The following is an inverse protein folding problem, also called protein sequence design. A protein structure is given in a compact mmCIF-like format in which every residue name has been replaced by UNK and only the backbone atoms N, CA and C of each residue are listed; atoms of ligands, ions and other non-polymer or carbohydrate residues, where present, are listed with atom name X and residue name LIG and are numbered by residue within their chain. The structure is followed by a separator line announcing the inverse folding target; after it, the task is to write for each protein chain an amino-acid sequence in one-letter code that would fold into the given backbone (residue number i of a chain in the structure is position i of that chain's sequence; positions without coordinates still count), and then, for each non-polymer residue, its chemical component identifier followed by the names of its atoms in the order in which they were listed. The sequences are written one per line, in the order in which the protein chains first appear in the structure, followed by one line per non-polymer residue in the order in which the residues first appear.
data_IF_343324669734
#
_entry.id   IF_343324669734
#
_cell.length_a   1.000
_cell.length_b   1.000
_cell.length_c   1.000
_cell.angle_alpha   90.00
_cell.angle_beta   90.00
_cell.angle_gamma   90.00
#
_symmetry.space_group_name_H-M   'P 1'
#
loop_
_entity.id
_entity.type
_entity.pdbx_description
1 polymer ?
#
# COMPACT_ATOMS: atom_id res chain seq x y z
N UNK A 1 63.38 48.02 -21.86
CA UNK A 1 62.06 48.72 -21.59
C UNK A 1 60.93 47.46 -21.87
N UNK A 2 61.10 46.51 -20.61
CA UNK A 2 60.29 45.74 -20.75
C UNK A 2 58.71 45.45 -20.60
N UNK A 3 57.36 45.79 -21.46
CA UNK A 3 56.46 46.11 -20.95
C UNK A 3 55.87 44.37 -20.58
N UNK A 4 55.36 44.36 -18.93
CA UNK A 4 54.47 43.29 -18.28
C UNK A 4 53.06 43.68 -18.82
N UNK A 5 52.32 42.54 -19.48
CA UNK A 5 50.71 42.47 -19.40
C UNK A 5 50.39 41.57 -18.52
N UNK A 6 49.52 42.43 -17.77
CA UNK A 6 48.68 41.72 -16.68
C UNK A 6 47.24 41.08 -17.26
N UNK A 7 47.23 40.01 -17.50
CA UNK A 7 45.87 39.70 -17.74
C UNK A 7 45.30 39.53 -16.57
N UNK A 8 43.97 39.92 -15.89
CA UNK A 8 42.86 40.33 -15.58
C UNK A 8 41.86 38.76 -16.07
N UNK A 9 42.16 37.78 -14.82
CA UNK A 9 41.44 36.67 -14.79
C UNK A 9 40.10 37.22 -14.40
N UNK A 10 39.13 36.95 -14.82
CA UNK A 10 37.82 37.05 -14.31
C UNK A 10 37.01 36.10 -13.74
N UNK A 11 36.65 36.38 -11.84
CA UNK A 11 36.33 35.00 -11.40
C UNK A 11 34.91 35.11 -11.72
N UNK A 12 34.43 33.96 -12.41
CA UNK A 12 33.28 33.65 -12.85
C UNK A 12 32.50 33.11 -11.18
N UNK A 13 32.31 33.76 -10.30
CA UNK A 13 30.87 33.18 -9.25
C UNK A 13 29.87 32.10 -10.19
N UNK A 14 30.53 30.89 -10.12
CA UNK A 14 29.31 29.79 -10.08
C UNK A 14 28.44 29.79 -8.60
N UNK A 15 27.47 30.54 -8.80
CA UNK A 15 26.47 30.21 -7.58
C UNK A 15 25.87 28.66 -7.78
N UNK A 16 26.30 28.44 -6.39
CA UNK A 16 26.15 27.43 -5.49
C UNK A 16 24.52 27.12 -5.72
N UNK A 17 23.76 26.54 -6.52
CA UNK A 17 22.09 26.47 -6.51
C UNK A 17 22.25 25.49 -5.35
N UNK A 18 21.34 26.41 -4.08
CA UNK A 18 21.11 25.78 -2.99
C UNK A 18 19.87 24.76 -3.68
N UNK A 19 19.79 23.41 -3.89
CA UNK A 19 18.37 22.53 -3.98
C UNK A 19 17.79 22.77 -3.00
N UNK A 20 16.91 23.46 -2.63
CA UNK A 20 16.13 23.52 -1.81
C UNK A 20 15.27 22.32 -1.06
N UNK A 21 15.63 21.14 -0.62
CA UNK A 21 15.04 20.19 -0.59
C UNK A 21 13.56 20.81 0.38
N UNK A 22 12.68 21.05 -0.57
CA UNK A 22 11.65 21.43 0.34
C UNK A 22 10.86 20.22 0.62
N UNK A 23 10.41 19.79 1.72
CA UNK A 23 10.08 19.27 2.21
C UNK A 23 8.36 18.68 1.69
N UNK A 24 7.70 19.27 0.36
CA UNK A 24 6.78 18.47 -0.71
C UNK A 24 7.33 18.03 -1.64
N UNK A 25 9.12 17.65 -1.51
CA UNK A 25 9.08 17.06 -2.37
C UNK A 25 9.50 15.48 -2.16
N UNK A 26 9.33 15.53 -0.85
CA UNK A 26 9.83 13.50 -0.20
C UNK A 26 8.53 13.25 -0.46
N UNK A 27 8.62 11.63 -1.16
CA UNK A 27 7.84 10.53 -0.97
C UNK A 27 6.90 10.61 0.18
N UNK A 28 5.76 10.68 0.15
CA UNK A 28 5.01 10.76 1.56
C UNK A 28 4.95 9.41 1.86
N UNK A 29 5.14 8.44 1.31
CA UNK A 29 5.58 6.91 1.51
C UNK A 29 6.38 6.46 2.12
N UNK A 30 7.64 6.74 1.77
CA UNK A 30 8.80 6.82 2.34
C UNK A 30 8.66 6.59 3.91
N UNK A 31 8.02 7.28 4.64
CA UNK A 31 7.83 7.11 6.28
C UNK A 31 7.28 5.69 6.50
N UNK A 32 6.20 5.05 5.96
CA UNK A 32 5.96 3.74 5.79
C UNK A 32 7.28 2.39 5.44
N UNK A 33 8.14 2.89 5.29
CA UNK A 33 9.38 1.95 5.04
C UNK A 33 9.43 1.45 6.41
N UNK A 34 9.81 0.04 6.97
CA UNK A 34 10.30 -0.80 7.93
C UNK A 34 9.07 -1.84 8.05
N UNK A 35 9.55 -2.60 9.50
CA UNK A 35 8.69 -4.09 9.32
C UNK A 35 7.76 -3.41 10.40
N UNK A 36 6.57 -4.01 10.73
CA UNK A 36 5.24 -3.29 11.15
C UNK A 36 4.85 -4.62 11.66
N UNK A 37 4.13 -4.92 12.97
CA UNK A 37 3.46 -5.99 13.58
C UNK A 37 2.67 -5.42 14.38
N UNK A 38 1.57 -5.88 14.02
CA UNK A 38 0.08 -5.74 15.08
C UNK A 38 -0.39 -7.39 15.65
N UNK A 39 -1.33 -7.42 16.83
CA UNK A 39 -1.34 -8.54 17.08
C UNK A 39 -3.06 -8.42 17.53
N UNK A 40 -3.44 -7.40 16.91
CA UNK A 40 -5.20 -6.67 17.59
C UNK A 40 -6.00 -6.92 16.12
N UNK A 41 -5.60 -7.52 14.96
CA UNK A 41 -6.19 -7.31 13.83
C UNK A 41 -7.44 -8.44 13.85
N UNK A 42 -8.66 -7.98 13.08
CA UNK A 42 -10.15 -8.67 13.16
C UNK A 42 -10.06 -9.05 11.61
N UNK A 43 -10.45 -9.67 11.45
CA UNK A 43 -10.98 -10.43 9.73
C UNK A 43 -12.24 -10.90 9.71
N UNK A 44 -13.35 -10.59 9.47
CA UNK A 44 -15.04 -10.32 9.04
C UNK A 44 -15.33 -10.95 7.51
N UNK A 45 -14.92 -12.34 7.72
CA UNK A 45 -14.81 -13.08 6.68
C UNK A 45 -16.27 -13.80 6.24
N UNK A 46 -16.50 -14.68 4.89
CA UNK A 46 -17.55 -15.33 4.96
C UNK A 46 -17.34 -16.58 5.33
N UNK A 47 -17.95 -17.06 6.52
CA UNK A 47 -17.89 -18.65 7.12
C UNK A 47 -17.81 -19.55 6.00
N UNK A 48 -16.94 -20.66 6.00
CA UNK A 48 -16.52 -21.47 4.99
C UNK A 48 -17.40 -22.90 5.59
N UNK A 49 -17.48 -23.87 4.12
CA UNK A 49 -18.34 -24.99 4.24
C UNK A 49 -18.60 -25.52 6.01
N UNK A 50 -16.87 -25.70 6.09
CA UNK A 50 -16.31 -26.79 7.34
C UNK A 50 -16.59 -26.31 8.61
N UNK A 51 -16.76 -24.66 8.78
CA UNK A 51 -16.96 -23.94 10.26
C UNK A 51 -17.89 -24.54 11.08
N UNK A 52 -19.30 -25.33 10.90
CA UNK A 52 -20.48 -25.67 11.12
C UNK A 52 -20.99 -24.53 11.40
N UNK A 53 -20.55 -23.16 10.92
CA UNK A 53 -21.72 -22.36 10.44
C UNK A 53 -22.46 -22.41 9.10
N UNK A 54 -23.54 -21.81 8.98
CA UNK A 54 -23.97 -21.55 7.53
C UNK A 54 -23.01 -21.04 6.50
N UNK A 55 -22.83 -21.26 5.23
CA UNK A 55 -21.70 -20.94 4.14
C UNK A 55 -22.03 -19.51 4.08
N UNK A 56 -21.07 -18.72 4.33
CA UNK A 56 -21.51 -17.24 3.45
C UNK A 56 -21.91 -16.63 4.76
N UNK A 57 -22.25 -17.10 6.17
CA UNK A 57 -22.58 -16.14 6.91
C UNK A 57 -21.30 -15.39 7.89
N UNK A 58 -21.86 -14.44 8.30
CA UNK A 58 -20.42 -13.63 8.74
C UNK A 58 -19.83 -14.35 10.11
N UNK A 59 -18.39 -14.27 9.98
CA UNK A 59 -17.47 -15.16 11.03
C UNK A 59 -16.51 -14.09 11.52
N UNK A 60 -15.99 -14.08 12.59
CA UNK A 60 -15.34 -13.09 12.87
C UNK A 60 -13.70 -13.75 13.08
N UNK A 61 -12.76 -13.77 12.91
CA UNK A 61 -11.38 -14.30 13.41
C UNK A 61 -10.38 -13.05 13.25
N UNK A 62 -9.84 -13.47 15.13
CA UNK A 62 -8.75 -12.37 15.11
C UNK A 62 -7.19 -13.27 14.61
N UNK A 63 -6.57 -12.00 14.38
CA UNK A 63 -5.21 -12.16 13.90
C UNK A 63 -4.25 -11.63 14.14
N UNK A 64 -3.19 -11.77 14.20
CA UNK A 64 -1.80 -11.11 14.15
C UNK A 64 -1.08 -11.13 12.98
N UNK A 65 -0.14 -10.28 12.71
CA UNK A 65 0.17 -9.67 11.09
C UNK A 65 1.83 -9.37 11.17
N UNK A 66 2.24 -9.18 10.07
CA UNK A 66 3.77 -8.91 9.64
C UNK A 66 3.59 -7.78 8.19
N UNK A 67 4.00 -6.38 8.12
CA UNK A 67 4.17 -5.72 7.19
C UNK A 67 5.48 -5.13 6.52
N UNK A 68 5.81 -6.02 5.82
CA UNK A 68 7.18 -5.64 5.42
C UNK A 68 6.86 -4.63 4.47
N UNK A 69 7.90 -3.15 4.48
CA UNK A 69 7.59 -2.25 3.46
C UNK A 69 9.12 -1.99 3.28
N UNK A 70 9.72 -2.00 1.85
CA UNK A 70 10.46 -1.17 1.33
C UNK A 70 10.77 -0.07 0.53
N UNK A 71 11.83 0.16 -0.05
CA UNK A 71 11.79 1.03 -1.53
C UNK A 71 11.28 0.76 -2.18
N UNK A 72 10.91 0.84 -3.36
CA UNK A 72 10.57 0.44 -4.62
C UNK A 72 10.91 0.65 -5.55
N UNK A 73 10.50 -0.07 -6.76
CA UNK A 73 11.30 0.96 -7.91
C UNK A 73 10.39 2.10 -8.67
N UNK A 74 10.86 3.12 -9.11
CA UNK A 74 10.60 4.28 -9.57
C UNK A 74 9.72 3.66 -10.85
N UNK A 75 8.85 4.22 -11.80
CA UNK A 75 8.16 4.59 -13.08
C UNK A 75 8.14 5.30 -14.11
N UNK A 76 8.38 5.64 -15.23
CA UNK A 76 7.45 6.60 -16.00
C UNK A 76 6.52 6.20 -17.26
N UNK A 77 5.42 6.07 -16.72
CA UNK A 77 4.33 5.85 -17.73
C UNK A 77 3.77 6.62 -18.92
N UNK A 78 3.87 5.95 -20.25
CA UNK A 78 3.62 6.47 -21.18
C UNK A 78 4.79 8.05 -21.19
N UNK A 79 5.42 7.63 -20.81
CA UNK A 79 6.58 8.94 -21.00
C UNK A 79 6.10 10.10 -20.00
N UNK A 80 4.63 10.11 -19.43
CA UNK A 80 4.23 11.21 -19.16
C UNK A 80 3.90 11.27 -17.43
N UNK A 81 3.82 10.14 -16.87
CA UNK A 81 3.43 10.18 -15.44
C UNK A 81 4.73 9.39 -15.00
N UNK A 82 5.34 10.42 -13.61
CA UNK A 82 6.21 9.65 -13.13
C UNK A 82 5.97 9.41 -11.89
N UNK A 83 6.36 8.04 -11.18
CA UNK A 83 5.86 7.31 -10.08
C UNK A 83 7.16 6.73 -9.49
N UNK A 84 6.59 7.35 -7.89
CA UNK A 84 7.33 6.36 -6.75
C UNK A 84 7.03 5.99 -6.24
N UNK A 85 7.74 4.36 -5.43
CA UNK A 85 6.44 3.77 -4.74
C UNK A 85 7.20 3.34 -3.76
N UNK A 86 6.50 2.21 -2.93
CA UNK A 86 7.14 1.43 -1.59
C UNK A 86 7.00 0.08 -2.03
N UNK A 87 7.61 -1.09 -1.96
CA UNK A 87 6.88 -2.40 -2.09
C UNK A 87 6.72 -2.68 -0.79
N UNK A 88 5.39 -3.73 -0.90
CA UNK A 88 4.82 -3.95 0.65
C UNK A 88 4.67 -5.55 0.13
N UNK A 89 4.89 -6.18 1.96
CA UNK A 89 4.51 -7.83 1.68
C UNK A 89 4.04 -7.91 2.83
N UNK A 90 2.47 -8.10 3.03
CA UNK A 90 1.83 -8.78 4.41
C UNK A 90 1.09 -9.69 4.41
N UNK A 91 1.69 -10.49 5.86
CA UNK A 91 1.35 -11.46 5.86
C UNK A 91 0.33 -11.85 7.54
N UNK A 92 -0.60 -12.37 7.16
CA UNK A 92 -1.51 -12.34 8.37
C UNK A 92 -1.92 -13.70 9.23
N UNK A 93 -1.65 -14.05 10.37
CA UNK A 93 -1.96 -14.97 10.58
C UNK A 93 -3.09 -15.53 11.74
N UNK A 94 -3.81 -16.30 11.53
CA UNK A 94 -4.64 -16.57 12.65
C UNK A 94 -4.42 -17.04 13.98
N UNK A 95 -4.85 -16.16 15.76
CA UNK A 95 -4.21 -16.43 16.03
C UNK A 95 -4.98 -17.88 16.59
N UNK A 96 -6.27 -18.84 16.08
CA UNK A 96 -6.62 -19.81 17.04
C UNK A 96 -5.12 -20.74 16.72
N UNK A 97 -4.78 -21.03 15.65
CA UNK A 97 -3.99 -21.89 14.80
C UNK A 97 -2.72 -21.48 14.31
N UNK A 98 -2.23 -20.24 14.50
CA UNK A 98 -1.37 -19.48 14.05
C UNK A 98 -0.92 -19.65 12.36
N UNK A 99 -1.90 -20.02 11.92
CA UNK A 99 -2.11 -20.66 10.47
C UNK A 99 -2.00 -19.40 9.31
N UNK A 100 -1.14 -18.97 8.51
CA UNK A 100 -1.27 -17.46 7.32
C UNK A 100 -2.55 -18.23 6.63
N UNK A 101 -3.27 -17.49 6.51
CA UNK A 101 -4.82 -17.57 6.40
C UNK A 101 -4.89 -16.24 4.87
N UNK A 102 -3.86 -15.02 5.05
CA UNK A 102 -3.93 -13.98 4.07
C UNK A 102 -2.36 -13.51 3.95
N UNK A 103 -2.46 -13.53 2.44
CA UNK A 103 -0.59 -13.07 1.98
C UNK A 103 -0.77 -12.40 0.95
N UNK A 104 -0.36 -11.04 1.01
CA UNK A 104 -0.42 -10.23 0.27
C UNK A 104 0.73 -9.42 -0.29
N UNK A 105 1.26 -8.92 -1.71
CA UNK A 105 2.37 -8.44 -2.54
C UNK A 105 1.77 -7.82 -3.26
N UNK A 106 2.59 -6.65 -2.84
CA UNK A 106 2.26 -5.15 -3.83
C UNK A 106 2.93 -4.03 -4.12
N UNK A 107 2.85 -2.88 -4.40
CA UNK A 107 3.43 -1.66 -4.67
C UNK A 107 2.20 -0.42 -3.80
N UNK A 108 2.53 0.47 -2.59
CA UNK A 108 2.03 1.91 -2.82
C UNK A 108 2.64 2.64 -3.49
N UNK A 109 1.90 3.37 -4.58
CA UNK A 109 2.81 3.99 -5.80
C UNK A 109 1.98 5.58 -5.15
N UNK A 110 3.33 6.94 -5.49
CA UNK A 110 2.69 8.68 -5.17
C UNK A 110 2.73 8.62 -6.67
N UNK A 111 1.95 9.11 -7.61
CA UNK A 111 1.82 10.55 -8.70
C UNK A 111 1.29 11.90 -7.83
N UNK A 112 3.06 12.42 -7.58
CA UNK A 112 3.19 13.40 -7.17
C UNK A 112 2.02 14.62 -8.27
N UNK A 113 2.27 14.35 -9.57
CA UNK A 113 1.60 15.68 -10.41
C UNK A 113 0.47 15.40 -10.24
N UNK A 114 -0.08 14.21 -10.15
CA UNK A 114 -1.85 14.43 -9.95
C UNK A 114 -2.35 13.81 -8.20
N UNK A 115 -1.37 14.20 -7.69
CA UNK A 115 -1.42 13.84 -6.39
C UNK A 115 -2.86 12.02 -6.37
N UNK A 116 -2.20 11.52 -6.48
CA UNK A 116 -2.95 9.78 -6.62
C UNK A 116 -2.43 9.33 -5.90
N UNK A 117 -2.45 8.23 -5.31
CA UNK A 117 -2.24 7.07 -4.72
C UNK A 117 -2.59 5.56 -5.40
N UNK A 118 -1.64 4.54 -5.27
CA UNK A 118 -2.17 3.81 -5.93
C UNK A 118 -1.79 2.69 -5.36
N UNK A 119 -2.65 1.53 -5.00
CA UNK A 119 -2.47 0.00 -4.26
C UNK A 119 -2.12 -0.72 -5.61
N UNK A 120 -1.68 -1.26 -5.80
CA UNK A 120 -1.34 -2.24 -7.03
C UNK A 120 -0.72 -3.67 -6.34
N UNK A 121 -1.68 -4.99 -5.88
CA UNK A 121 -1.27 -6.13 -5.72
C UNK A 121 -1.77 -7.16 -6.12
N UNK A 122 -0.93 -8.71 -5.58
CA UNK A 122 -1.76 -9.60 -5.71
C UNK A 122 -1.79 -10.36 -4.68
N UNK A 123 -2.71 -11.68 -4.65
CA UNK A 123 -2.51 -12.10 -3.53
C UNK A 123 -2.64 -13.63 -3.79
N UNK A 124 -2.03 -15.08 -3.22
CA UNK A 124 -1.89 -16.13 -3.81
C UNK A 124 -3.06 -16.75 -3.74
N UNK A 125 -4.26 -16.46 -4.41
CA UNK A 125 -5.57 -16.62 -4.35
C UNK A 125 -5.79 -16.90 -6.26
N UNK A 126 -4.56 -15.95 -7.13
CA UNK A 126 -4.87 -15.94 -8.36
C UNK A 126 -5.69 -14.38 -8.81
N UNK A 127 -5.45 -13.44 -7.54
CA UNK A 127 -6.43 -12.82 -7.59
C UNK A 127 -5.45 -11.23 -7.81
N UNK A 128 -5.92 -10.31 -8.46
CA UNK A 128 -5.09 -9.16 -8.29
C UNK A 128 -5.48 -7.73 -8.36
N UNK A 129 -6.04 -6.79 -7.79
CA UNK A 129 -6.48 -5.42 -7.97
C UNK A 129 -5.64 -4.56 -8.03
N UNK A 130 -6.21 -3.14 -8.96
CA UNK A 130 -5.40 -1.71 -8.95
C UNK A 130 -6.57 -0.67 -8.34
N UNK A 131 -6.27 -0.27 -7.29
CA UNK A 131 -6.99 0.87 -6.74
C UNK A 131 -6.39 1.98 -6.58
N UNK A 132 -7.15 3.16 -6.91
CA UNK A 132 -6.50 4.27 -6.87
C UNK A 132 -7.42 5.75 -5.92
N UNK A 133 -6.50 6.55 -5.31
CA UNK A 133 -7.32 7.79 -4.49
C UNK A 133 -6.66 8.58 -4.30
N UNK A 134 -6.59 9.57 -3.11
CA UNK A 134 -5.76 10.57 -3.14
C UNK A 134 -5.36 10.53 -1.30
N UNK A 135 -3.98 11.63 -1.65
CA UNK A 135 -3.74 11.50 -0.36
C UNK A 135 -4.36 12.85 0.70
N UNK A 136 -4.83 12.63 1.31
CA UNK A 136 -5.46 14.02 2.30
C UNK A 136 -4.74 14.84 2.74
N UNK A 137 -4.13 13.47 3.52
CA UNK A 137 -2.86 14.64 4.51
C UNK A 137 -1.53 13.50 4.72
N UNK A 138 -0.44 13.85 4.91
CA UNK A 138 0.92 13.37 4.32
C UNK A 138 0.93 12.12 5.10
N UNK A 139 0.27 11.58 5.95
CA UNK A 139 0.02 10.47 6.49
C UNK A 139 -0.85 9.39 6.28
N UNK A 140 -2.18 9.97 5.12
CA UNK A 140 -3.09 9.16 5.74
C UNK A 140 -3.92 9.20 4.00
N UNK A 141 -4.42 8.39 3.93
CA UNK A 141 -5.25 8.05 2.29
C UNK A 141 -6.27 6.88 2.26
N UNK A 142 -7.15 6.89 0.89
CA UNK A 142 -7.87 6.16 1.05
C UNK A 142 -8.00 6.07 -0.45
N UNK A 143 -7.37 4.72 -1.00
CA UNK A 143 -7.71 4.26 -2.19
C UNK A 143 -8.80 2.94 -2.20
N UNK A 144 -9.67 2.43 -3.52
CA UNK A 144 -10.72 2.24 -3.69
C UNK A 144 -11.04 2.03 -5.24
N UNK A 145 -11.27 0.84 -5.96
CA UNK A 145 -11.71 -0.01 -7.11
C UNK A 145 -12.87 -0.97 -7.21
N UNK A 146 -13.91 -0.20 -8.13
CA UNK A 146 -14.73 -1.50 -8.82
C UNK A 146 -14.63 -2.14 -9.57
N UNK A 147 -13.28 -2.13 -10.11
CA UNK A 147 -12.82 -3.04 -11.49
C UNK A 147 -12.31 -2.41 -12.12
N UNK A 148 -11.58 -3.27 -13.34
CA UNK A 148 -11.35 -5.04 -13.41
C UNK A 148 -10.42 -5.05 -12.60
N UNK A 149 -10.79 -6.43 -11.73
CA UNK A 149 -10.48 -7.23 -10.77
C UNK A 149 -9.57 -8.45 -12.21
N UNK A 150 -8.24 -8.76 -11.73
CA UNK A 150 -7.80 -9.56 -12.60
C UNK A 150 -7.70 -11.16 -11.70
N UNK A 151 -8.41 -12.01 -11.87
CA UNK A 151 -8.72 -13.33 -11.16
C UNK A 151 -8.84 -14.79 -12.12
N UNK A 152 -8.41 -15.56 -11.44
CA UNK A 152 -8.25 -16.73 -11.96
C UNK A 152 -10.10 -17.25 -12.50
N UNK A 153 -10.03 -18.52 -13.23
CA UNK A 153 -11.37 -18.38 -13.69
C UNK A 153 -12.16 -19.39 -12.63
N UNK A 154 -11.48 -19.70 -11.38
CA UNK A 154 -12.50 -20.36 -10.75
C UNK A 154 -13.13 -19.42 -9.58
N UNK A 155 -12.25 -18.13 -9.40
CA UNK A 155 -12.55 -16.93 -8.61
C UNK A 155 -13.52 -16.34 -9.13
N UNK A 156 -13.38 -15.60 -10.64
CA UNK A 156 -14.18 -15.56 -11.08
C UNK A 156 -15.90 -15.93 -11.37
N UNK A 157 -15.79 -17.37 -11.01
CA UNK A 157 -17.08 -18.35 -10.97
C UNK A 157 -17.93 -18.34 -9.03
N UNK A 158 -16.95 -18.26 -8.51
CA UNK A 158 -16.99 -18.93 -6.95
C UNK A 158 -17.30 -17.79 -5.92
N UNK A 159 -15.91 -16.74 -6.22
CA UNK A 159 -15.74 -15.91 -5.18
C UNK A 159 -15.12 -14.38 -5.74
N UNK A 160 -16.54 -13.92 -6.89
CA UNK A 160 -15.71 -12.72 -7.84
C UNK A 160 -15.52 -11.46 -6.80
N UNK A 161 -14.70 -10.91 -6.76
CA UNK A 161 -14.68 -9.40 -6.46
C UNK A 161 -15.03 -8.35 -7.38
N UNK A 162 -16.10 -7.63 -6.79
CA UNK A 162 -16.85 -6.25 -7.29
C UNK A 162 -15.94 -4.99 -6.86
N UNK A 163 -15.79 -4.78 -5.38
CA UNK A 163 -15.25 -3.56 -5.12
C UNK A 163 -13.91 -3.94 -3.93
N UNK A 164 -12.87 -3.28 -4.09
CA UNK A 164 -11.86 -3.15 -3.17
C UNK A 164 -11.81 -1.49 -2.67
N UNK A 165 -11.67 -1.80 -1.02
CA UNK A 165 -11.05 -0.46 -0.69
C UNK A 165 -10.67 -0.24 0.60
N UNK A 166 -9.20 0.27 0.42
CA UNK A 166 -8.45 0.72 2.10
C UNK A 166 -8.46 2.00 2.47
N UNK A 167 -8.57 2.23 3.34
CA UNK A 167 -8.14 2.94 4.31
C UNK A 167 -6.91 3.17 5.14
N UNK A 168 -5.98 3.99 4.79
CA UNK A 168 -4.59 3.52 5.80
C UNK A 168 -4.47 5.06 6.41
N UNK A 169 -3.68 4.71 7.92
CA UNK A 169 -2.76 6.30 8.13
C UNK A 169 -1.96 5.47 9.19
N UNK A 170 -1.17 6.59 8.92
CA UNK A 170 -0.01 6.81 10.02
C UNK A 170 -0.46 7.60 11.58
N UNK A 171 -0.32 7.41 12.51
CA UNK A 171 -0.51 8.17 13.39
C UNK A 171 0.35 8.88 13.94
N UNK A 172 -0.05 9.86 15.08
CA UNK A 172 0.76 11.05 15.68
C UNK A 172 1.73 9.78 16.19
N UNK A 173 0.99 8.58 17.30
CA UNK A 173 1.56 8.18 18.31
C UNK A 173 2.67 6.81 17.86
N UNK A 174 2.89 7.16 15.81
CA UNK A 174 3.69 6.05 15.34
C UNK A 174 3.26 4.49 15.13
N UNK A 175 2.25 4.53 14.89
CA UNK A 175 1.32 3.56 14.73
C UNK A 175 0.52 3.41 13.19
N UNK A 176 0.60 2.28 12.63
CA UNK A 176 0.22 2.44 11.02
C UNK A 176 -1.16 2.27 11.30
N UNK A 177 -2.70 2.27 11.28
CA UNK A 177 -4.16 1.67 11.12
C UNK A 177 -4.36 1.40 9.74
N UNK A 178 -5.10 0.18 9.39
CA UNK A 178 -5.97 0.48 8.36
C UNK A 178 -7.09 -0.12 8.42
N UNK A 179 -8.01 -0.15 7.69
CA UNK A 179 -9.18 -0.40 7.23
C UNK A 179 -10.02 -1.18 6.17
N UNK A 180 -9.64 -2.64 5.50
CA UNK A 180 -9.80 -2.55 4.36
C UNK A 180 -11.29 -3.98 3.99
N UNK A 181 -11.82 -3.07 2.94
CA UNK A 181 -13.53 -3.49 2.27
C UNK A 181 -12.96 -4.58 0.76
N UNK A 182 -13.91 -5.61 0.95
CA UNK A 182 -13.79 -6.47 -0.59
C UNK A 182 -15.19 -6.74 -0.30
N UNK A 183 -15.78 -6.13 -1.50
CA UNK A 183 -17.14 -6.57 -1.94
C UNK A 183 -17.09 -7.74 -2.76
N UNK A 184 -17.42 -8.98 -2.61
CA UNK A 184 -17.08 -10.22 -3.11
C UNK A 184 -19.38 -10.46 -4.04
N UNK A 185 -19.32 -11.21 -4.50
CA UNK A 185 -19.83 -12.78 -4.45
C UNK A 185 -19.59 -14.17 -4.46
N UNK A 186 -19.88 -14.30 -3.53
CA UNK A 186 -19.25 -15.41 -2.76
C UNK A 186 -20.45 -16.71 -1.70
N UNK A 187 -20.25 -18.16 -2.27
CA UNK A 187 -21.08 -18.86 -1.94
C UNK A 187 -22.97 -18.46 -2.48
N UNK A 188 -22.65 -18.23 -4.01
CA UNK A 188 -24.29 -17.84 -4.46
C UNK A 188 -24.80 -16.36 -3.93
N UNK A 189 -23.90 -15.21 -2.93
CA UNK A 189 -24.70 -14.34 -2.51
C UNK A 189 -23.45 -13.26 -2.33
N UNK A 190 -23.85 -11.96 -1.81
CA UNK A 190 -22.79 -10.73 -1.79
C UNK A 190 -22.62 -10.72 -0.45
N UNK A 191 -21.39 -10.21 -0.26
CA UNK A 191 -20.66 -10.30 1.09
C UNK A 191 -19.81 -9.22 0.78
N UNK A 192 -19.57 -8.58 2.44
CA UNK A 192 -17.95 -7.47 2.42
C UNK A 192 -17.24 -7.92 3.35
N UNK A 193 -16.37 -8.60 2.67
CA UNK A 193 -15.03 -8.55 3.44
C UNK A 193 -14.46 -7.80 4.34
N UNK A 194 -13.83 -7.63 5.46
CA UNK A 194 -13.97 -7.01 6.07
C UNK A 194 -12.53 -6.89 7.28
N UNK A 195 -11.09 -6.67 6.94
CA UNK A 195 -10.43 -6.94 7.83
C UNK A 195 -9.71 -5.47 7.99
N UNK A 196 -9.38 -5.32 9.42
CA UNK A 196 -8.62 -4.09 10.20
C UNK A 196 -7.57 -4.86 11.43
N UNK A 197 -6.67 -3.23 11.37
CA UNK A 197 -5.59 -3.59 12.50
C UNK A 197 -5.13 -2.58 12.91
N UNK A 198 -3.76 -2.22 13.59
CA UNK A 198 -3.15 -1.23 14.04
C UNK A 198 -1.93 -2.21 14.47
N UNK A 199 -0.99 -1.44 13.91
CA UNK A 199 0.40 -2.01 14.06
C UNK A 199 1.55 -0.55 14.77
N UNK A 200 2.50 -1.73 14.99
CA UNK A 200 3.54 -0.88 15.54
C UNK A 200 4.72 -0.85 14.87
N UNK A 201 6.01 -0.13 14.39
CA UNK A 201 7.13 -0.34 13.71
C UNK A 201 8.44 -0.92 14.52
N UNK A 202 8.92 -2.30 14.43
CA UNK A 202 9.45 -2.97 15.08
C UNK A 202 10.82 -2.77 14.47
N UNK A 203 11.23 -2.40 13.14
CA UNK A 203 12.86 -2.17 12.67
C UNK A 203 12.49 -0.94 11.36
N UNK A 204 12.96 -0.17 11.16
CA UNK A 204 14.05 0.58 10.11
C UNK A 204 14.23 -0.52 8.85
N UNK A 205 14.89 -0.55 7.69
CA UNK A 205 14.95 -1.18 6.34
C UNK A 205 16.23 -1.35 6.73
#
# INVERSE_FOLDING_TARGET
MKKILVAAMAMSCLGIAHAKNDAADMNPLAKLIGVWEGDKGIDVAPAQKKTGLPPGSAASSPYFERIVITDGPGATNASEQDLVSVSYHQQVFRKSDNKLFHDQVGYWIWDKNNNVIIDSFCIPRGVCATAEGRLKHQNDFNVSTSGPFAENSFMQKNGKTHEFSIDLSLNQDGTLTYSQRTSLTIYGKKFVHVDSSTLRKKSEM
#
